data_IF_592634999073
#
_entry.id   IF_592634999073
#
_cell.length_a   1.000
_cell.length_b   1.000
_cell.length_c   1.000
_cell.angle_alpha   90.00
_cell.angle_beta   90.00
_cell.angle_gamma   90.00
#
_symmetry.space_group_name_H-M   'P 1'
#
loop_
_entity.id
_entity.type
_entity.pdbx_description
1 polymer ?
#
# COMPACT_ATOMS: atom_id res chain seq x y z
N UNK A 1 -16.24 21.45 24.34
CA UNK A 1 -17.73 21.97 23.75
C UNK A 1 -16.09 22.04 22.56
N UNK A 2 -16.71 21.03 21.64
CA UNK A 2 -16.52 20.60 20.41
C UNK A 2 -16.63 22.13 19.48
N UNK A 3 -16.06 22.68 18.51
CA UNK A 3 -16.13 24.01 17.90
C UNK A 3 -16.79 22.80 16.27
N UNK A 4 -17.87 23.77 15.93
CA UNK A 4 -18.52 23.35 15.18
C UNK A 4 -17.77 23.68 13.79
N UNK A 5 -16.59 24.52 13.46
CA UNK A 5 -16.05 24.40 12.19
C UNK A 5 -15.24 23.12 11.86
N UNK A 6 -14.77 22.13 13.12
CA UNK A 6 -14.19 21.13 12.41
C UNK A 6 -15.76 20.00 12.22
N UNK A 7 -16.97 20.28 12.09
CA UNK A 7 -17.81 19.28 11.72
C UNK A 7 -18.31 19.35 9.89
N UNK A 8 -17.49 20.13 9.04
CA UNK A 8 -17.42 20.05 7.65
C UNK A 8 -16.05 20.16 7.12
N UNK A 9 -14.90 19.70 8.37
CA UNK A 9 -13.74 18.90 7.97
C UNK A 9 -13.67 17.74 7.23
N UNK A 10 -13.94 17.27 6.08
CA UNK A 10 -13.87 15.68 5.35
C UNK A 10 -12.90 14.93 6.59
N UNK A 11 -11.94 15.72 6.72
CA UNK A 11 -10.53 14.94 7.57
C UNK A 11 -10.50 14.49 8.55
N UNK A 12 -12.40 14.85 9.45
CA UNK A 12 -12.76 14.87 10.76
C UNK A 12 -14.00 13.43 10.36
N UNK A 13 -13.73 12.76 9.58
CA UNK A 13 -14.99 11.81 9.24
C UNK A 13 -13.92 10.60 8.24
N UNK A 14 -13.04 9.96 9.14
CA UNK A 14 -12.59 8.44 8.68
C UNK A 14 -13.40 7.32 8.59
N UNK A 15 -13.94 6.38 7.44
CA UNK A 15 -14.28 5.03 7.80
C UNK A 15 -13.76 4.51 8.89
N UNK A 16 -14.65 3.70 9.33
CA UNK A 16 -13.64 2.79 10.35
C UNK A 16 -12.61 1.90 9.79
N UNK A 17 -11.61 1.62 10.59
CA UNK A 17 -10.95 0.71 10.46
C UNK A 17 -11.27 -0.60 11.24
N UNK A 18 -12.38 -0.95 11.38
CA UNK A 18 -12.71 -2.16 11.91
C UNK A 18 -13.65 -2.82 10.86
N UNK A 19 -13.80 -4.27 11.22
CA UNK A 19 -15.28 -4.55 10.46
C UNK A 19 -16.70 -4.35 10.81
N UNK A 20 -17.21 -3.72 10.93
CA UNK A 20 -18.60 -3.23 11.12
C UNK A 20 -19.45 -1.76 11.99
N UNK A 21 -17.81 -0.90 12.26
CA UNK A 21 -18.00 0.51 12.18
C UNK A 21 -17.66 0.20 13.65
N UNK A 22 -17.63 1.51 13.93
CA UNK A 22 -16.87 2.38 15.67
C UNK A 22 -17.93 2.88 16.60
N UNK A 23 -19.52 2.66 15.73
CA UNK A 23 -20.63 3.37 16.90
C UNK A 23 -20.52 3.68 18.03
N UNK A 24 -20.24 4.82 18.61
CA UNK A 24 -20.43 5.18 20.22
C UNK A 24 -18.71 4.97 20.87
N UNK A 25 -17.87 4.13 20.02
CA UNK A 25 -16.45 4.40 20.08
C UNK A 25 -15.52 5.76 19.57
N UNK A 26 -14.71 5.70 20.38
CA UNK A 26 -13.39 6.48 19.36
C UNK A 26 -12.69 5.63 18.04
N UNK A 27 -12.52 5.93 17.13
CA UNK A 27 -12.03 5.15 16.43
C UNK A 27 -11.05 4.96 16.53
N UNK A 28 -10.29 3.61 16.38
CA UNK A 28 -9.05 3.27 16.29
C UNK A 28 -8.35 3.60 15.71
N UNK A 29 -6.99 3.76 16.39
CA UNK A 29 -5.78 4.18 15.35
C UNK A 29 -4.82 3.13 15.15
N UNK A 30 -4.44 3.28 13.69
CA UNK A 30 -4.50 4.14 12.78
C UNK A 30 -6.25 4.10 12.01
N UNK A 31 -6.60 5.41 11.55
CA UNK A 31 -7.99 5.06 11.01
C UNK A 31 -8.03 4.53 9.19
N UNK A 32 -9.00 3.96 9.11
CA UNK A 32 -9.29 3.63 7.77
C UNK A 32 -8.27 4.19 6.68
N UNK A 33 -7.16 4.10 5.60
CA UNK A 33 -7.46 5.02 4.95
C UNK A 33 -8.23 4.65 3.42
N UNK A 34 -8.95 5.33 2.82
CA UNK A 34 -9.14 5.03 1.16
C UNK A 34 -8.29 5.92 0.19
N UNK A 35 -8.63 5.54 -0.96
CA UNK A 35 -7.14 6.34 -1.73
C UNK A 35 -7.84 7.60 -2.13
N UNK A 36 -9.32 7.53 -1.86
CA UNK A 36 -9.58 8.92 -1.98
C UNK A 36 -9.43 10.09 -1.17
N UNK A 37 -9.89 9.87 0.18
CA UNK A 37 -9.72 10.65 1.33
C UNK A 37 -8.08 10.55 1.31
N UNK A 38 -7.10 9.39 1.07
CA UNK A 38 -5.96 9.80 0.90
C UNK A 38 -5.28 10.91 0.30
N UNK A 39 -5.56 10.90 -1.07
CA UNK A 39 -4.99 10.87 -2.54
C UNK A 39 -5.55 12.96 -1.93
N UNK A 40 -6.58 13.52 -1.69
CA UNK A 40 -6.23 14.80 -1.06
C UNK A 40 -5.43 15.73 -0.30
N UNK A 41 -4.69 14.60 0.42
CA UNK A 41 -3.74 15.18 1.56
C UNK A 41 -1.86 15.73 0.40
N UNK A 42 -2.14 15.36 -0.66
CA UNK A 42 -1.22 15.57 -1.10
C UNK A 42 -1.33 16.58 -2.67
N UNK A 43 -2.48 16.90 -3.25
CA UNK A 43 -3.12 17.48 -4.33
C UNK A 43 -3.99 18.38 -4.26
N UNK A 44 -3.50 19.53 -4.74
CA UNK A 44 -4.63 20.50 -4.58
C UNK A 44 -5.76 20.25 -5.53
N UNK A 45 -7.04 21.09 -5.30
CA UNK A 45 -7.95 20.75 -5.72
C UNK A 45 -8.05 20.68 -7.40
N UNK A 46 -7.33 21.74 -7.98
CA UNK A 46 -7.37 21.79 -9.14
C UNK A 46 -6.67 20.49 -9.91
N UNK A 47 -5.68 19.81 -9.13
CA UNK A 47 -5.35 18.96 -9.82
C UNK A 47 -5.60 17.29 -9.50
N UNK A 48 -6.70 17.39 -8.06
CA UNK A 48 -8.08 16.13 -7.99
C UNK A 48 -9.08 16.24 -8.78
N UNK A 49 -9.12 17.53 -9.89
CA UNK A 49 -10.04 17.39 -11.09
C UNK A 49 -9.21 16.75 -12.41
N UNK A 50 -8.02 16.57 -12.11
CA UNK A 50 -7.51 16.09 -13.24
C UNK A 50 -7.32 14.21 -13.19
N UNK A 51 -8.02 13.34 -13.75
CA UNK A 51 -7.37 12.16 -13.38
C UNK A 51 -6.29 11.36 -14.09
N UNK A 52 -5.43 12.45 -14.89
CA UNK A 52 -4.05 12.32 -15.27
C UNK A 52 -3.29 12.49 -14.04
N UNK A 53 -3.47 12.83 -13.37
CA UNK A 53 -2.06 13.73 -12.20
C UNK A 53 -2.68 12.66 -10.95
N UNK A 54 -3.38 12.78 -10.54
CA UNK A 54 -4.58 12.46 -9.52
C UNK A 54 -5.12 10.97 -8.98
N UNK A 55 -5.51 10.29 -10.37
CA UNK A 55 -6.19 9.27 -10.66
C UNK A 55 -5.34 8.24 -10.49
N UNK A 56 -5.89 6.85 -9.48
CA UNK A 56 -5.21 5.77 -9.04
C UNK A 56 -4.26 5.22 -9.98
N UNK A 57 -4.45 5.15 -11.44
CA UNK A 57 -3.60 4.65 -12.60
C UNK A 57 -1.93 5.81 -12.81
N UNK A 58 -2.69 7.25 -12.45
CA UNK A 58 -1.70 8.03 -13.05
C UNK A 58 -0.45 7.91 -12.52
N UNK A 59 0.88 8.28 -13.10
CA UNK A 59 2.20 8.52 -12.62
C UNK A 59 2.76 10.14 -12.20
N UNK A 60 1.89 10.36 -11.52
CA UNK A 60 2.31 11.82 -11.02
C UNK A 60 3.95 12.85 -10.95
N UNK A 61 4.38 11.76 -10.92
CA UNK A 61 6.07 12.35 -10.46
C UNK A 61 6.84 11.88 -11.41
N UNK A 62 6.02 10.78 -12.53
CA UNK A 62 7.29 10.20 -13.84
C UNK A 62 7.95 9.27 -13.21
N UNK A 63 8.00 8.63 -12.29
CA UNK A 63 8.90 7.85 -11.81
C UNK A 63 8.28 6.31 -11.83
N UNK A 64 7.62 6.25 -12.90
CA UNK A 64 6.78 4.85 -13.35
C UNK A 64 6.20 4.00 -12.48
N UNK A 65 5.88 4.60 -11.07
CA UNK A 65 5.05 4.36 -10.29
C UNK A 65 3.85 5.03 -10.62
N UNK A 66 2.40 4.01 -10.20
CA UNK A 66 0.93 4.82 -10.53
C UNK A 66 0.93 5.32 -8.65
N UNK A 67 0.16 6.42 -8.70
CA UNK A 67 -0.47 6.85 -7.47
C UNK A 67 -1.07 5.59 -6.70
N UNK A 68 -1.89 4.69 -7.13
CA UNK A 68 -2.26 3.25 -6.59
C UNK A 68 -1.08 2.70 -5.69
N UNK A 69 0.07 2.29 -6.61
CA UNK A 69 1.48 2.13 -5.64
C UNK A 69 1.87 2.78 -4.75
N UNK A 70 1.88 4.16 -4.82
CA UNK A 70 2.23 5.42 -3.47
C UNK A 70 1.22 5.04 -2.63
N UNK A 71 -0.03 4.85 -2.68
CA UNK A 71 -0.76 4.77 -1.68
C UNK A 71 -0.59 3.32 -1.32
N UNK A 72 -0.77 2.42 -1.86
CA UNK A 72 -0.10 0.57 -1.34
C UNK A 72 1.48 0.50 -0.20
N UNK A 73 1.90 1.75 -0.76
CA UNK A 73 3.37 1.91 0.22
C UNK A 73 3.57 2.79 1.35
N UNK A 74 2.36 4.31 1.33
CA UNK A 74 2.42 5.14 1.87
C UNK A 74 3.26 6.01 1.54
N UNK A 75 3.48 6.18 0.49
CA UNK A 75 4.87 6.75 -0.03
C UNK A 75 3.80 8.21 -0.65
N UNK A 76 4.15 10.04 -0.32
CA UNK A 76 4.05 10.77 -1.50
C UNK A 76 4.04 10.36 -2.83
N UNK A 77 2.83 10.54 -3.06
CA UNK A 77 2.61 10.39 -4.85
C UNK A 77 3.83 11.45 -5.67
N UNK A 78 4.09 12.70 -5.17
CA UNK A 78 4.63 14.11 -5.68
C UNK A 78 6.18 13.15 -5.20
N UNK A 79 6.65 12.40 -4.71
CA UNK A 79 8.08 11.86 -4.35
C UNK A 79 8.49 10.69 -4.94
N UNK A 80 10.20 10.74 -5.71
CA UNK A 80 10.36 9.86 -6.63
C UNK A 80 10.68 8.33 -5.45
N UNK A 81 9.55 7.19 -5.60
CA UNK A 81 9.84 5.77 -5.23
C UNK A 81 11.24 5.68 -5.57
N UNK A 82 12.20 5.62 -5.48
CA UNK A 82 13.50 5.32 -5.76
C UNK A 82 13.49 3.87 -5.44
N UNK A 83 14.62 2.50 -6.32
CA UNK A 83 14.34 1.30 -6.51
C UNK A 83 14.88 0.56 -5.24
N UNK A 84 14.55 0.95 -4.02
CA UNK A 84 15.31 0.27 -2.68
C UNK A 84 13.72 0.14 -1.75
N UNK A 85 12.71 0.81 -2.35
CA UNK A 85 11.80 0.29 -1.36
C UNK A 85 11.04 -0.88 -0.82
N UNK A 86 11.73 -2.16 -1.61
CA UNK A 86 11.64 -3.57 -0.99
C UNK A 86 13.05 -3.90 -1.38
N UNK A 87 13.09 -4.76 -0.21
CA UNK A 87 14.58 -5.57 0.08
C UNK A 87 14.42 -6.85 -0.08
N UNK A 88 15.17 -7.68 -0.78
CA UNK A 88 15.02 -9.19 -0.37
C UNK A 88 15.95 -9.79 0.48
N UNK A 89 15.59 -10.62 1.07
CA UNK A 89 15.74 -11.41 2.42
C UNK A 89 16.44 -12.94 2.56
N UNK A 90 17.17 -13.35 2.43
CA UNK A 90 17.62 -15.10 2.04
C UNK A 90 18.14 -15.25 3.23
N UNK A 91 16.84 -16.47 3.48
CA UNK A 91 17.67 -17.31 4.85
C UNK A 91 16.98 -18.67 4.88
N UNK A 92 18.43 -19.38 5.06
CA UNK A 92 18.01 -21.08 4.79
C UNK A 92 17.27 -21.43 3.43
N UNK A 93 18.18 -20.98 2.34
CA UNK A 93 17.90 -21.05 0.94
C UNK A 93 16.53 -20.73 0.73
N UNK A 94 15.97 -20.18 1.38
CA UNK A 94 14.74 -19.18 0.99
C UNK A 94 15.14 -17.94 0.69
N UNK A 95 14.26 -17.08 -0.20
CA UNK A 95 14.04 -15.95 -0.62
C UNK A 95 12.55 -15.57 0.48
N UNK A 96 12.75 -13.88 0.49
CA UNK A 96 11.36 -13.25 1.12
C UNK A 96 11.41 -12.03 0.14
N UNK A 97 10.66 -11.28 0.41
CA UNK A 97 10.63 -10.04 -0.28
C UNK A 97 10.19 -9.17 0.79
N UNK A 98 10.75 -8.38 1.94
CA UNK A 98 10.48 -7.24 2.66
C UNK A 98 10.33 -5.91 2.26
N UNK A 99 9.05 -5.09 2.93
CA UNK A 99 8.96 -3.75 2.19
C UNK A 99 8.11 -3.08 3.20
N UNK A 100 7.63 -1.75 3.15
CA UNK A 100 6.76 -1.30 3.85
C UNK A 100 5.27 -0.86 3.18
N UNK A 101 4.00 -1.07 3.72
CA UNK A 101 3.16 -0.99 3.16
C UNK A 101 2.00 -0.04 3.97
N UNK A 102 1.00 0.97 3.82
CA UNK A 102 0.04 1.41 4.36
C UNK A 102 -0.82 0.73 4.92
N UNK A 103 -1.04 0.84 6.44
CA UNK A 103 -2.17 -0.07 7.27
C UNK A 103 -3.59 0.62 6.95
N UNK A 104 -4.64 -0.67 6.45
CA UNK A 104 -5.88 -0.16 7.08
C UNK A 104 -6.60 0.54 5.50
N UNK A 105 -5.77 -0.22 4.62
CA UNK A 105 -6.35 0.49 2.87
C UNK A 105 -7.63 -1.17 2.76
N UNK A 106 -9.16 -0.76 2.72
CA UNK A 106 -10.27 -1.99 2.68
C UNK A 106 -10.05 -1.46 1.15
N UNK A 107 -10.18 -0.47 0.23
CA UNK A 107 -10.49 -0.45 -0.64
C UNK A 107 -9.06 -0.68 -1.63
N UNK A 108 -8.15 -1.13 -0.92
CA UNK A 108 -6.89 -1.78 -1.66
C UNK A 108 -6.75 -3.35 -1.64
N UNK A 109 -6.40 -4.23 -2.57
CA UNK A 109 -5.92 -5.43 -3.00
C UNK A 109 -4.19 -5.31 -2.86
N UNK A 110 -3.70 -5.67 -2.21
CA UNK A 110 -1.47 -6.15 -2.30
C UNK A 110 -1.81 -7.57 -2.38
N UNK A 111 -0.89 -8.15 -3.24
CA UNK A 111 -0.84 -9.56 -3.57
C UNK A 111 0.61 -9.62 -4.21
N UNK A 112 1.86 -10.06 -3.53
CA UNK A 112 3.28 -10.35 -3.68
C UNK A 112 3.00 -11.80 -4.52
N UNK A 113 3.36 -11.33 -5.81
CA UNK A 113 3.51 -12.47 -6.89
C UNK A 113 5.04 -13.52 -7.58
N UNK A 114 5.09 -14.20 -7.68
CA UNK A 114 6.43 -14.83 -7.83
C UNK A 114 6.38 -15.82 -9.48
N UNK A 115 7.51 -15.36 -10.28
CA UNK A 115 7.65 -15.85 -10.97
C UNK A 115 9.20 -16.66 -10.78
N UNK A 116 9.25 -17.80 -12.09
CA UNK A 116 10.67 -18.43 -12.61
C UNK A 116 11.54 -17.74 -13.64
N UNK A 117 10.79 -17.31 -14.82
CA UNK A 117 10.88 -16.66 -15.99
C UNK A 117 10.67 -15.69 -16.73
N UNK A 118 9.76 -14.44 -15.66
CA UNK A 118 9.30 -13.13 -15.89
C UNK A 118 7.75 -13.20 -16.90
N UNK A 119 7.24 -13.91 -17.65
CA UNK A 119 6.24 -14.26 -18.12
C UNK A 119 4.89 -15.09 -17.23
N UNK A 120 5.53 -15.95 -16.69
CA UNK A 120 4.22 -16.83 -15.85
C UNK A 120 4.43 -16.65 -14.20
N UNK A 121 3.49 -15.82 -13.81
CA UNK A 121 3.05 -15.49 -12.08
C UNK A 121 2.32 -16.23 -11.43
N UNK A 122 2.55 -16.51 -10.42
CA UNK A 122 1.65 -17.21 -9.51
C UNK A 122 1.61 -16.32 -8.24
N UNK A 123 0.61 -15.96 -7.50
CA UNK A 123 0.42 -15.76 -6.29
C UNK A 123 0.88 -16.49 -5.10
N UNK A 124 1.60 -17.62 -4.98
CA UNK A 124 2.30 -18.49 -3.93
C UNK A 124 2.99 -17.61 -2.92
N UNK A 125 3.11 -16.65 -3.30
CA UNK A 125 4.19 -15.95 -2.11
C UNK A 125 3.52 -15.46 -0.45
N UNK A 126 3.94 -16.21 0.90
CA UNK A 126 2.85 -16.24 1.14
C UNK A 126 3.45 -15.59 2.62
N UNK A 127 2.54 -14.36 3.19
CA UNK A 127 2.91 -13.41 4.36
C UNK A 127 3.36 -13.94 5.50
N UNK A 128 4.74 -14.01 6.00
CA UNK A 128 5.18 -14.68 7.27
C UNK A 128 5.25 -13.71 8.49
N UNK A 129 5.31 -12.18 7.77
CA UNK A 129 5.47 -11.33 9.00
C UNK A 129 5.22 -10.32 8.91
N UNK A 130 4.74 -9.59 9.86
CA UNK A 130 3.91 -8.62 9.70
C UNK A 130 4.09 -7.12 11.16
N UNK A 131 5.04 -6.23 10.81
CA UNK A 131 5.68 -5.13 11.85
C UNK A 131 4.76 -4.16 11.98
N UNK A 132 3.69 -3.58 12.67
CA UNK A 132 3.29 -2.34 12.63
C UNK A 132 4.60 -1.16 13.07
N UNK A 133 4.40 -0.17 12.40
CA UNK A 133 5.13 1.07 12.63
C UNK A 133 4.39 2.02 13.22
N UNK A 134 4.92 2.97 14.20
CA UNK A 134 3.95 4.16 14.55
C UNK A 134 3.53 5.46 13.48
N UNK A 135 3.80 5.48 12.29
CA UNK A 135 3.31 6.05 11.64
C UNK A 135 2.35 5.51 10.11
N UNK A 136 1.64 4.00 11.13
CA UNK A 136 0.68 4.06 10.15
C UNK A 136 0.77 3.11 9.23
N UNK A 137 2.24 2.82 8.82
CA UNK A 137 2.70 1.65 8.15
C UNK A 137 3.12 0.15 8.62
N UNK A 138 3.19 -0.34 8.42
CA UNK A 138 3.32 -1.89 8.70
C UNK A 138 4.91 -2.31 7.50
N UNK A 139 6.04 -3.09 8.15
CA UNK A 139 6.83 -3.71 7.19
C UNK A 139 6.43 -5.27 6.77
N UNK A 140 6.12 -5.47 5.56
CA UNK A 140 6.07 -6.62 5.67
C UNK A 140 6.67 -8.12 5.04
N UNK A 141 6.71 -8.78 5.63
CA UNK A 141 7.42 -9.99 5.40
C UNK A 141 6.59 -11.32 4.28
N UNK A 142 7.17 -11.27 2.59
CA UNK A 142 6.60 -12.29 1.90
C UNK A 142 7.64 -12.82 1.44
N UNK A 143 7.35 -14.41 1.79
CA UNK A 143 8.38 -15.59 1.54
C UNK A 143 7.85 -16.39 0.20
N UNK A 144 8.99 -17.13 -0.35
CA UNK A 144 8.62 -17.86 -1.86
C UNK A 144 8.77 -19.29 -1.16
N UNK A 145 7.87 -20.25 -1.79
CA UNK A 145 7.80 -21.47 -1.11
C UNK A 145 8.57 -22.18 -2.20
N UNK A 146 9.52 -21.75 -2.87
CA UNK A 146 10.83 -22.31 -3.95
C UNK A 146 11.88 -21.59 -3.37
N UNK A 147 12.85 -22.74 -2.96
CA UNK A 147 14.15 -22.87 -2.71
C UNK A 147 14.36 -22.23 -3.89
N UNK A 148 15.81 -21.79 -3.21
CA UNK A 148 17.01 -21.24 -4.30
C UNK A 148 17.66 -22.28 -5.01
N UNK A 149 17.82 -23.63 -4.10
CA UNK A 149 18.42 -24.52 -4.65
C UNK A 149 17.89 -25.33 -5.41
N UNK A 150 16.55 -24.99 -5.98
CA UNK A 150 15.45 -25.81 -6.82
C UNK A 150 15.71 -24.68 -8.20
N UNK A 151 15.45 -23.31 -7.79
CA UNK A 151 15.48 -22.66 -9.07
C UNK A 151 16.59 -21.36 -9.33
N UNK A 152 17.25 -21.60 -10.63
CA UNK A 152 18.79 -20.77 -10.73
C UNK A 152 18.10 -19.07 -10.71
N UNK A 153 17.39 -18.64 -10.70
CA UNK A 153 16.61 -17.20 -10.68
C UNK A 153 14.86 -17.01 -10.62
N UNK A 154 14.88 -16.41 -9.19
CA UNK A 154 13.28 -15.82 -9.13
C UNK A 154 13.63 -14.81 -8.92
N UNK A 155 12.01 -14.37 -9.41
CA UNK A 155 11.50 -12.84 -9.76
C UNK A 155 10.35 -12.50 -8.48
N UNK A 156 10.26 -11.15 -7.86
CA UNK A 156 9.24 -11.02 -7.13
C UNK A 156 8.23 -9.69 -7.70
N UNK A 157 6.80 -9.37 -8.23
CA UNK A 157 6.45 -8.31 -8.24
C UNK A 157 5.04 -8.40 -7.05
N UNK A 158 4.80 -6.77 -6.53
CA UNK A 158 4.27 -6.37 -5.93
C UNK A 158 3.15 -5.34 -7.09
N UNK A 159 1.48 -6.64 -6.88
CA UNK A 159 0.81 -6.18 -7.92
C UNK A 159 -0.39 -5.70 -6.85
N UNK A 160 -0.83 -4.45 -7.19
CA UNK A 160 -1.82 -3.57 -6.49
C UNK A 160 -3.05 -3.32 -7.40
N UNK A 161 -4.23 -3.63 -6.79
CA UNK A 161 -6.02 -3.35 -7.68
C UNK A 161 -6.29 -2.50 -6.22
N UNK A 162 -7.38 -1.46 -6.86
CA UNK A 162 -8.50 -0.83 -5.96
C UNK A 162 -10.10 -1.93 -6.23
N UNK A 163 -10.18 -1.91 -5.03
CA UNK A 163 -11.65 -2.62 -4.69
C UNK A 163 -12.45 -1.31 -5.38
N UNK A 164 -13.68 -1.47 -5.11
CA UNK A 164 -14.58 -0.61 -5.97
C UNK A 164 -15.19 -0.49 -4.35
#
# INVERSE_FOLDING_TARGET
IADWSTWEDRLSWATSSEVGGSPGVLNPFPYSNDYDSWIHSFFTVGELEDPLVSGPMADANGDGYSNLMHYALGVDPEVVLSGSFAEIVIENDIISLQFDRLMKTPDLNLTVQISTDLLDWSSLATLTDSEAQENGLETVTYKSPIPLSSRSQQFFRIWVTQNP
#
